data_IF_117993258690
#
_entry.id   IF_117993258690
#
_cell.length_a   1.000
_cell.length_b   1.000
_cell.length_c   1.000
_cell.angle_alpha   90.00
_cell.angle_beta   90.00
_cell.angle_gamma   90.00
#
_symmetry.space_group_name_H-M   'P 1'
#
loop_
_entity.id
_entity.type
_entity.pdbx_description
1 polymer ?
#
# COMPACT_ATOMS: atom_id res chain seq x y z
N UNK A 1 19.35 -37.34 -0.72
CA UNK A 1 19.07 -35.75 -0.44
C UNK A 1 18.11 -35.66 0.83
N UNK A 2 16.64 -35.92 -0.08
CA UNK A 2 15.56 -35.90 0.97
C UNK A 2 15.52 -37.05 1.99
N UNK A 3 15.88 -38.24 1.44
CA UNK A 3 16.15 -39.42 2.31
C UNK A 3 17.31 -39.06 3.38
N UNK A 4 17.80 -38.07 3.42
CA UNK A 4 18.78 -37.94 4.85
C UNK A 4 18.47 -36.77 5.58
N UNK A 5 17.56 -35.75 4.81
CA UNK A 5 16.45 -34.75 5.60
C UNK A 5 15.57 -35.87 6.79
N UNK A 6 14.66 -37.03 5.98
CA UNK A 6 14.17 -37.35 6.49
C UNK A 6 14.36 -38.46 7.80
N UNK A 7 15.68 -38.91 7.09
CA UNK A 7 16.42 -39.89 8.02
C UNK A 7 17.16 -39.17 9.66
N UNK A 8 17.79 -37.71 9.31
CA UNK A 8 17.61 -36.83 10.32
C UNK A 8 16.67 -36.69 11.12
N UNK A 9 15.57 -36.15 10.80
CA UNK A 9 14.11 -35.92 11.39
C UNK A 9 13.85 -36.89 12.09
N UNK A 10 13.86 -37.99 11.81
CA UNK A 10 13.34 -39.32 12.69
C UNK A 10 14.18 -39.41 13.56
N UNK A 11 15.72 -39.26 14.04
CA UNK A 11 16.34 -39.47 14.94
C UNK A 11 16.50 -38.33 15.84
N UNK A 12 16.12 -37.03 15.36
CA UNK A 12 16.29 -36.20 16.10
C UNK A 12 14.43 -35.92 16.33
N UNK A 13 13.67 -36.64 16.26
CA UNK A 13 12.00 -36.50 16.61
C UNK A 13 11.95 -35.56 17.72
N UNK A 14 12.51 -35.46 19.00
CA UNK A 14 11.90 -34.87 20.19
C UNK A 14 12.52 -33.04 19.41
N UNK A 15 13.72 -33.01 18.80
CA UNK A 15 13.76 -31.93 18.21
C UNK A 15 13.24 -30.98 17.62
N UNK A 16 12.69 -31.99 16.87
CA UNK A 16 11.21 -31.69 15.67
C UNK A 16 10.29 -31.02 16.07
N UNK A 17 9.45 -32.01 17.08
CA UNK A 17 8.32 -31.57 17.56
C UNK A 17 8.33 -30.52 18.11
N UNK A 18 9.64 -30.33 19.18
CA UNK A 18 9.98 -28.92 19.64
C UNK A 18 9.65 -27.63 19.17
N UNK A 19 10.57 -27.55 17.95
CA UNK A 19 10.11 -26.65 16.56
C UNK A 19 9.05 -26.51 16.30
N UNK A 20 8.31 -27.63 15.88
CA UNK A 20 7.08 -27.74 15.49
C UNK A 20 5.83 -26.99 16.46
N UNK A 21 6.10 -27.27 17.67
CA UNK A 21 4.97 -26.68 18.69
C UNK A 21 5.73 -25.14 18.88
N UNK A 22 6.60 -24.42 18.80
CA UNK A 22 7.06 -23.71 18.63
C UNK A 22 6.64 -22.27 17.11
N UNK A 23 6.45 -23.19 16.26
CA UNK A 23 6.15 -22.55 14.73
C UNK A 23 4.79 -22.62 15.22
N UNK A 24 4.07 -23.49 15.43
CA UNK A 24 2.59 -23.42 15.77
C UNK A 24 2.32 -22.18 16.54
N UNK A 25 2.78 -22.15 17.91
CA UNK A 25 2.65 -20.51 18.68
C UNK A 25 3.31 -19.71 18.23
N UNK A 26 3.55 -19.59 17.36
CA UNK A 26 4.25 -18.29 16.99
C UNK A 26 3.14 -17.77 15.59
N UNK A 27 2.51 -18.91 15.14
CA UNK A 27 1.43 -18.97 14.23
C UNK A 27 0.17 -18.71 14.38
N UNK A 28 -0.16 -18.80 16.18
CA UNK A 28 -1.61 -18.15 16.51
C UNK A 28 -1.27 -16.99 17.08
N UNK A 29 -0.29 -16.68 17.62
CA UNK A 29 0.36 -15.06 17.90
C UNK A 29 0.04 -14.56 16.88
N UNK A 30 0.64 -14.76 15.29
CA UNK A 30 0.66 -13.83 14.66
C UNK A 30 -0.64 -13.48 13.82
N UNK A 31 -1.13 -14.81 13.88
CA UNK A 31 -2.84 -15.20 13.52
C UNK A 31 -3.83 -14.14 14.05
N UNK A 32 -3.68 -13.57 15.73
CA UNK A 32 -4.40 -13.23 16.43
C UNK A 32 -4.09 -11.40 16.75
N UNK A 33 -2.21 -11.11 15.55
CA UNK A 33 -2.18 -9.82 15.72
C UNK A 33 -2.16 -9.20 14.20
N UNK A 34 -2.54 -10.32 12.96
CA UNK A 34 -2.90 -9.88 11.69
C UNK A 34 -3.95 -8.84 11.60
N UNK A 35 -3.59 -7.52 11.27
CA UNK A 35 -4.68 -6.20 11.19
C UNK A 35 -5.75 -6.82 9.72
N UNK A 36 -6.74 -7.03 10.28
CA UNK A 36 -7.75 -7.41 9.48
C UNK A 36 -8.74 -6.51 8.93
N UNK A 37 -8.60 -6.09 7.78
CA UNK A 37 -9.44 -5.08 7.11
C UNK A 37 -11.02 -5.90 6.45
N UNK A 38 -12.00 -5.43 6.30
CA UNK A 38 -13.22 -6.22 6.06
C UNK A 38 -13.37 -6.07 4.16
N UNK A 39 -12.53 -5.15 3.66
CA UNK A 39 -12.48 -4.75 2.12
C UNK A 39 -10.85 -4.54 2.04
N UNK A 40 -10.50 -4.95 0.84
CA UNK A 40 -9.18 -4.99 0.27
C UNK A 40 -9.36 -3.16 0.46
N UNK A 41 -8.18 -2.81 0.05
CA UNK A 41 -8.25 -1.10 -0.98
C UNK A 41 -8.10 -1.28 -1.99
N UNK A 42 -9.39 -0.81 -2.42
CA UNK A 42 -10.02 -0.74 -4.16
C UNK A 42 -9.84 0.71 -4.63
N UNK A 43 -8.56 1.78 -3.95
CA UNK A 43 -8.77 3.01 -4.43
C UNK A 43 -7.46 2.88 -5.18
N UNK A 44 -7.12 3.96 -6.07
CA UNK A 44 -6.62 4.40 -7.10
C UNK A 44 -5.47 5.05 -6.13
N UNK A 45 -4.09 5.11 -6.61
CA UNK A 45 -3.32 5.83 -5.89
C UNK A 45 -3.73 7.36 -6.75
N UNK A 46 -4.08 8.15 -5.70
CA UNK A 46 -4.31 9.70 -5.62
C UNK A 46 -3.42 10.94 -4.95
N UNK A 47 -2.82 11.47 -5.58
CA UNK A 47 -2.10 12.33 -4.75
C UNK A 47 -2.91 14.21 -5.17
N UNK A 48 -3.74 14.31 -3.86
CA UNK A 48 -4.48 15.99 -3.96
C UNK A 48 -3.55 17.21 -3.97
N UNK A 49 -3.55 17.78 -4.98
CA UNK A 49 -3.45 19.54 -4.78
C UNK A 49 -4.03 20.36 -4.14
N UNK A 50 -4.35 21.07 -3.27
CA UNK A 50 -5.20 21.85 -3.12
C UNK A 50 -4.18 23.40 -3.01
N UNK A 51 -4.79 24.19 -4.05
CA UNK A 51 -4.25 25.79 -3.67
C UNK A 51 -5.31 26.59 -3.53
N UNK A 52 -5.42 27.77 -2.87
CA UNK A 52 -6.46 28.47 -1.94
C UNK A 52 -6.10 30.43 -3.32
N UNK A 53 -7.23 30.48 -3.74
CA UNK A 53 -6.80 31.82 -4.43
C UNK A 53 -8.04 32.73 -4.09
N UNK A 54 -8.21 33.38 -3.39
CA UNK A 54 -9.40 33.77 -2.54
C UNK A 54 -9.99 35.14 -3.30
N UNK A 55 -11.06 34.82 -3.24
CA UNK A 55 -11.74 36.54 -4.27
C UNK A 55 -11.13 36.37 -6.03
N UNK A 56 -10.74 35.49 -6.46
CA UNK A 56 -10.53 35.51 -7.82
C UNK A 56 -11.74 34.57 -8.63
N UNK A 57 -12.16 35.32 -9.92
CA UNK A 57 -13.15 34.32 -10.99
C UNK A 57 -12.73 33.13 -11.22
N UNK A 58 -13.15 32.23 -11.21
CA UNK A 58 -12.46 30.95 -11.62
C UNK A 58 -11.79 30.83 -13.03
N UNK A 59 -11.93 31.53 -14.07
CA UNK A 59 -11.05 31.37 -15.39
C UNK A 59 -9.78 31.98 -14.71
N UNK A 60 -9.57 33.04 -13.91
CA UNK A 60 -8.20 33.44 -13.72
C UNK A 60 -7.57 32.55 -12.52
N UNK A 61 -8.10 31.54 -11.64
CA UNK A 61 -7.96 30.51 -11.31
C UNK A 61 -6.88 29.35 -12.12
N UNK A 62 -8.53 28.81 -13.18
CA UNK A 62 -8.02 28.06 -14.30
C UNK A 62 -6.19 28.65 -14.73
N UNK A 63 -6.60 29.40 -15.45
CA UNK A 63 -5.04 30.22 -15.74
C UNK A 63 -4.04 29.97 -15.09
N UNK A 64 -4.06 31.27 -14.26
CA UNK A 64 -2.79 31.49 -13.09
C UNK A 64 -2.83 30.16 -12.08
N UNK A 65 -3.42 29.36 -11.83
CA UNK A 65 -3.03 28.18 -11.00
C UNK A 65 -3.21 26.55 -11.28
N UNK A 66 -4.55 26.65 -11.79
CA UNK A 66 -4.60 25.01 -11.90
C UNK A 66 -4.21 24.58 -13.21
N UNK A 67 -4.03 25.46 -14.32
CA UNK A 67 -3.66 25.07 -15.68
C UNK A 67 -1.76 24.52 -15.91
N UNK A 68 -1.25 26.07 -15.43
CA UNK A 68 0.10 25.12 -14.87
C UNK A 68 0.43 24.24 -14.14
N UNK A 69 -0.08 23.62 -12.91
CA UNK A 69 0.11 22.92 -12.16
C UNK A 69 -0.11 21.51 -12.68
N UNK A 70 -2.00 21.27 -13.45
CA UNK A 70 -2.32 19.82 -14.23
C UNK A 70 -1.32 19.95 -14.86
N UNK A 71 -1.16 21.14 -15.97
CA UNK A 71 0.36 20.65 -17.67
C UNK A 71 1.59 20.46 -16.88
N UNK A 72 2.05 20.20 -15.82
CA UNK A 72 3.08 20.04 -14.84
C UNK A 72 3.11 18.72 -14.61
N UNK A 73 2.19 18.63 -13.98
CA UNK A 73 1.38 17.24 -13.31
C UNK A 73 1.54 16.15 -14.00
N UNK A 74 1.42 16.31 -15.36
CA UNK A 74 1.06 15.21 -16.60
C UNK A 74 2.87 14.54 -16.74
N UNK A 75 3.69 15.51 -16.71
CA UNK A 75 4.94 15.06 -16.83
C UNK A 75 5.50 14.03 -15.73
N UNK A 76 4.85 14.02 -14.43
CA UNK A 76 5.35 13.30 -13.44
C UNK A 76 5.56 11.72 -13.82
N UNK A 77 6.59 10.93 -13.52
CA UNK A 77 6.09 9.35 -13.50
C UNK A 77 5.45 8.45 -13.06
N UNK A 78 4.60 8.13 -13.34
CA UNK A 78 3.69 7.14 -12.98
C UNK A 78 2.72 7.72 -12.86
N UNK A 79 2.04 9.37 -13.68
CA UNK A 79 0.65 9.82 -14.12
C UNK A 79 -0.20 8.75 -14.99
N UNK A 80 -1.15 8.58 -14.82
CA UNK A 80 -2.40 8.13 -15.08
C UNK A 80 -3.05 9.09 -15.97
N UNK A 81 -3.77 9.71 -15.16
CA UNK A 81 -4.80 10.80 -15.49
C UNK A 81 -4.43 12.29 -14.20
N UNK A 82 -4.57 13.38 -14.44
CA UNK A 82 -4.73 14.92 -14.10
C UNK A 82 -6.15 15.36 -13.95
N UNK A 83 -6.36 15.55 -12.88
CA UNK A 83 -7.73 16.48 -13.35
C UNK A 83 -7.80 17.69 -12.62
N UNK A 84 -7.95 18.97 -12.87
CA UNK A 84 -8.31 20.49 -12.23
C UNK A 84 -9.15 20.54 -12.23
N UNK A 85 -9.64 21.27 -10.95
CA UNK A 85 -10.64 21.58 -10.38
C UNK A 85 -10.38 23.38 -9.78
N UNK A 86 -11.60 24.11 -10.55
CA UNK A 86 -11.41 25.78 -10.50
C UNK A 86 -12.63 26.19 -10.14
N UNK A 87 -12.77 25.96 -8.61
CA UNK A 87 -14.12 26.42 -8.37
C UNK A 87 -13.98 27.56 -7.56
N UNK A 88 -15.33 28.30 -7.10
CA UNK A 88 -15.64 29.79 -6.69
C UNK A 88 -15.26 29.98 -5.13
#
# INVERSE_FOLDING_TARGET
MIEKIISWSIVNRPLVIVLAVLIAGWGIHSAREIPLDAIPDLSDVQVIIKTSYPGQAPQVVEDQVTYPIASAMLSVPGTVNVRGYSFL
#
